data_IF_939246544756
#
_entry.id   IF_939246544756
#
_cell.length_a   1.000
_cell.length_b   1.000
_cell.length_c   1.000
_cell.angle_alpha   90.00
_cell.angle_beta   90.00
_cell.angle_gamma   90.00
#
_symmetry.space_group_name_H-M   'P 1'
#
loop_
_entity.id
_entity.type
_entity.pdbx_description
1 polymer ?
#
# COMPACT_ATOMS: atom_id res chain seq x y z
N UNK A 1 14.36 -25.87 -59.17
CA UNK A 1 13.46 -25.89 -58.14
C UNK A 1 12.53 -24.93 -58.22
N UNK A 2 11.56 -24.62 -58.51
CA UNK A 2 10.35 -23.55 -58.23
C UNK A 2 9.42 -23.58 -57.11
N UNK A 3 10.55 -23.00 -55.95
CA UNK A 3 9.58 -22.63 -54.97
C UNK A 3 8.91 -21.06 -55.29
N UNK A 4 7.75 -21.39 -55.15
CA UNK A 4 6.40 -20.55 -55.09
C UNK A 4 6.46 -19.56 -54.11
N UNK A 5 7.20 -18.62 -53.79
CA UNK A 5 6.90 -17.61 -52.79
C UNK A 5 5.69 -16.92 -53.23
N UNK A 6 4.88 -17.46 -52.39
CA UNK A 6 3.34 -16.94 -52.39
C UNK A 6 3.49 -15.04 -51.60
N UNK A 7 2.53 -14.18 -52.05
CA UNK A 7 2.77 -12.85 -52.17
C UNK A 7 2.62 -12.93 -50.62
N UNK A 8 3.61 -11.70 -50.28
CA UNK A 8 4.14 -11.25 -49.11
C UNK A 8 2.71 -10.71 -47.79
N UNK A 9 2.02 -11.63 -47.09
CA UNK A 9 1.03 -10.85 -46.27
C UNK A 9 1.31 -9.73 -45.96
N UNK A 10 0.52 -8.23 -46.41
CA UNK A 10 1.08 -6.90 -46.03
C UNK A 10 0.92 -7.05 -44.08
N UNK A 11 1.78 -6.32 -43.52
CA UNK A 11 1.34 -5.57 -42.39
C UNK A 11 -0.22 -5.43 -41.67
N UNK A 12 -1.02 -5.05 -42.92
CA UNK A 12 -2.29 -4.91 -42.89
C UNK A 12 -3.38 -6.19 -42.44
N UNK A 13 -2.84 -6.76 -43.49
CA UNK A 13 -3.56 -8.17 -43.41
C UNK A 13 -3.37 -9.23 -42.13
N UNK A 14 -2.40 -8.26 -40.86
CA UNK A 14 -2.48 -9.30 -39.80
C UNK A 14 -2.80 -8.13 -38.75
N UNK A 15 -3.00 -7.15 -39.32
CA UNK A 15 -3.75 -5.92 -37.93
C UNK A 15 -5.02 -5.98 -38.32
N UNK A 16 -5.88 -6.85 -39.23
CA UNK A 16 -7.73 -6.70 -39.89
C UNK A 16 -8.27 -7.34 -38.65
N UNK A 17 -7.50 -8.68 -37.88
CA UNK A 17 -8.15 -9.14 -36.72
C UNK A 17 -8.29 -8.68 -35.69
N UNK A 18 -7.42 -7.64 -34.66
CA UNK A 18 -7.53 -6.32 -33.90
C UNK A 18 -8.40 -5.79 -33.63
N UNK A 19 -9.40 -5.71 -34.79
CA UNK A 19 -10.28 -4.85 -34.58
C UNK A 19 -12.20 -5.20 -34.90
N UNK A 20 -12.39 -6.20 -34.32
CA UNK A 20 -13.78 -6.98 -34.46
C UNK A 20 -14.04 -7.42 -33.38
N UNK A 21 -14.25 -5.80 -32.68
CA UNK A 21 -15.18 -6.49 -30.96
C UNK A 21 -16.46 -5.96 -31.47
N UNK A 22 -17.30 -6.69 -32.07
CA UNK A 22 -18.97 -6.52 -31.53
C UNK A 22 -19.68 -6.80 -32.66
N UNK A 23 -20.54 -8.10 -32.02
CA UNK A 23 -22.08 -8.63 -32.64
C UNK A 23 -22.30 -9.33 -33.30
N UNK A 24 -22.86 -10.73 -33.23
CA UNK A 24 -23.58 -11.41 -33.16
C UNK A 24 -23.89 -12.34 -32.46
N UNK A 25 -25.37 -12.33 -31.50
CA UNK A 25 -25.34 -13.96 -30.75
C UNK A 25 -25.87 -15.23 -31.14
N UNK A 26 -25.48 -16.38 -30.89
CA UNK A 26 -26.86 -17.48 -30.36
C UNK A 26 -25.84 -18.26 -29.93
N UNK A 27 -25.91 -18.82 -28.34
CA UNK A 27 -26.26 -20.17 -27.80
C UNK A 27 -25.07 -21.27 -28.10
N UNK A 28 -24.15 -21.62 -26.79
CA UNK A 28 -24.25 -22.78 -26.38
C UNK A 28 -23.01 -22.67 -25.13
N UNK A 29 -22.93 -22.95 -23.92
CA UNK A 29 -22.27 -22.78 -22.62
C UNK A 29 -22.34 -24.69 -23.09
N UNK A 30 -21.37 -25.50 -21.78
CA UNK A 30 -20.55 -25.10 -21.56
C UNK A 30 -19.37 -26.00 -21.38
N UNK A 31 -17.79 -25.18 -20.40
CA UNK A 31 -17.01 -25.73 -20.14
C UNK A 31 -15.86 -25.96 -21.42
N UNK A 32 -14.96 -25.12 -21.12
CA UNK A 32 -13.33 -25.15 -21.62
C UNK A 32 -12.83 -23.79 -21.04
N UNK A 33 -12.16 -24.38 -20.00
CA UNK A 33 -10.71 -24.09 -19.84
C UNK A 33 -10.03 -22.04 -20.38
N UNK A 34 -10.58 -21.31 -19.45
CA UNK A 34 -10.38 -20.39 -19.54
C UNK A 34 -8.26 -20.63 -19.20
N UNK A 35 -7.65 -20.44 -21.05
CA UNK A 35 -5.98 -20.71 -20.57
C UNK A 35 -5.71 -20.17 -19.09
N UNK A 36 -4.49 -21.45 -18.37
CA UNK A 36 -4.09 -21.13 -17.69
C UNK A 36 -2.74 -20.26 -18.31
N UNK A 37 -2.62 -18.76 -18.32
CA UNK A 37 -1.80 -17.88 -18.51
C UNK A 37 -0.59 -18.34 -16.92
N UNK A 38 0.28 -19.34 -16.94
CA UNK A 38 1.14 -19.33 -16.27
C UNK A 38 1.88 -17.80 -16.31
N UNK A 39 1.21 -17.59 -14.70
CA UNK A 39 1.76 -16.11 -14.36
C UNK A 39 3.35 -16.20 -14.79
N UNK A 40 4.03 -14.95 -15.16
CA UNK A 40 5.03 -14.78 -15.05
C UNK A 40 6.13 -15.51 -13.92
N UNK A 41 7.04 -16.01 -13.75
CA UNK A 41 7.80 -16.22 -12.38
C UNK A 41 8.08 -14.81 -12.01
N UNK A 42 7.13 -14.19 -10.57
CA UNK A 42 7.36 -13.08 -10.32
C UNK A 42 8.91 -12.92 -10.39
N UNK A 43 9.89 -12.15 -11.04
CA UNK A 43 11.03 -11.68 -11.43
C UNK A 43 10.81 -10.46 -9.87
N UNK A 44 11.06 -10.90 -8.77
CA UNK A 44 11.80 -10.33 -7.47
C UNK A 44 12.37 -9.58 -8.49
N UNK A 45 12.68 -8.76 -9.20
CA UNK A 45 13.55 -6.89 -9.33
C UNK A 45 13.86 -7.32 -7.71
N UNK A 46 14.99 -8.10 -7.09
CA UNK A 46 15.64 -7.73 -6.00
C UNK A 46 16.47 -6.61 -6.84
N UNK A 47 15.99 -5.23 -6.49
CA UNK A 47 16.88 -3.98 -6.67
C UNK A 47 17.81 -4.83 -5.55
N UNK A 48 19.55 -5.05 -6.01
CA UNK A 48 20.43 -5.21 -5.69
C UNK A 48 20.43 -4.07 -4.43
N UNK A 49 19.72 -4.39 -3.21
CA UNK A 49 19.71 -3.33 -2.24
C UNK A 49 21.38 -3.58 -0.98
N UNK A 50 22.28 -3.95 -1.89
CA UNK A 50 23.85 -3.80 -1.45
C UNK A 50 23.71 -2.62 -0.28
N UNK A 51 23.57 -2.64 0.69
CA UNK A 51 24.81 -2.10 1.82
C UNK A 51 24.80 -0.48 1.67
N UNK A 52 23.34 0.20 0.74
CA UNK A 52 23.69 2.03 1.01
C UNK A 52 22.26 2.05 1.57
N UNK A 53 22.35 2.83 2.49
CA UNK A 53 20.65 3.65 3.43
C UNK A 53 19.94 4.29 2.72
N UNK A 54 20.97 4.45 1.61
CA UNK A 54 20.12 5.64 0.61
C UNK A 54 18.89 5.32 -0.01
N UNK A 55 17.63 5.68 0.66
CA UNK A 55 16.23 5.79 0.39
C UNK A 55 16.48 6.15 -1.39
N UNK A 56 16.17 5.39 -2.42
CA UNK A 56 16.83 5.73 -3.72
C UNK A 56 15.26 6.82 -4.14
N UNK A 57 15.73 7.89 -4.32
CA UNK A 57 14.92 9.19 -5.03
C UNK A 57 14.26 8.32 -6.56
N UNK A 58 13.29 7.91 -5.82
CA UNK A 58 12.03 7.55 -6.72
C UNK A 58 11.86 8.67 -7.65
N UNK A 59 11.67 10.17 -7.56
CA UNK A 59 11.69 11.20 -8.80
C UNK A 59 12.73 11.08 -9.74
N UNK A 60 13.93 10.99 -9.16
CA UNK A 60 14.85 10.65 -10.01
C UNK A 60 15.22 9.13 -10.36
N UNK A 61 14.29 8.27 -10.31
CA UNK A 61 14.85 6.67 -10.99
C UNK A 61 13.70 6.81 -11.80
N UNK A 62 12.42 7.58 -11.97
CA UNK A 62 11.48 7.69 -12.59
C UNK A 62 12.24 8.21 -13.82
N UNK A 63 12.66 9.71 -13.73
CA UNK A 63 13.02 10.13 -14.71
C UNK A 63 13.99 9.62 -15.85
N UNK A 64 15.30 8.78 -14.89
CA UNK A 64 16.15 7.93 -15.75
C UNK A 64 15.56 6.85 -16.65
N UNK A 65 14.81 6.24 -15.99
CA UNK A 65 13.52 4.96 -16.80
C UNK A 65 12.89 6.11 -18.22
N UNK A 66 12.32 6.88 -17.57
CA UNK A 66 11.51 8.17 -18.40
C UNK A 66 12.85 8.23 -19.97
N UNK A 67 13.43 8.85 -19.41
CA UNK A 67 14.71 8.77 -20.41
C UNK A 67 15.17 7.81 -21.22
N UNK A 68 16.00 6.60 -20.61
CA UNK A 68 15.95 5.83 -21.27
C UNK A 68 15.02 4.77 -22.59
N UNK A 69 13.51 5.18 -21.68
CA UNK A 69 12.32 5.05 -22.57
C UNK A 69 12.46 5.94 -24.33
N UNK A 70 12.52 7.52 -23.94
CA UNK A 70 12.55 7.91 -25.03
C UNK A 70 13.85 8.41 -25.53
N UNK A 71 15.11 7.68 -25.26
CA UNK A 71 16.05 7.40 -26.06
C UNK A 71 15.40 5.77 -27.16
N UNK A 72 14.92 4.88 -26.48
CA UNK A 72 14.75 3.50 -27.42
C UNK A 72 13.44 3.92 -28.10
N UNK A 73 12.72 4.92 -27.87
CA UNK A 73 11.47 5.14 -28.74
C UNK A 73 12.10 6.17 -30.22
N UNK A 74 13.34 6.76 -29.92
CA UNK A 74 14.01 7.22 -30.82
C UNK A 74 14.66 6.55 -31.65
N UNK A 75 15.05 5.30 -31.20
CA UNK A 75 16.06 4.07 -31.85
C UNK A 75 15.30 3.40 -33.22
N UNK A 76 15.91 2.63 -33.39
CA UNK A 76 15.60 1.45 -34.66
C UNK A 76 15.20 0.28 -33.88
N UNK A 77 15.36 0.24 -32.80
CA UNK A 77 15.25 -1.28 -31.60
C UNK A 77 13.87 -1.34 -31.27
N UNK A 78 13.56 -2.67 -30.81
CA UNK A 78 12.32 -3.10 -30.30
C UNK A 78 12.25 -2.74 -28.56
N UNK A 79 13.55 -2.25 -27.93
CA UNK A 79 13.28 -2.48 -26.71
C UNK A 79 12.67 -1.70 -26.04
N UNK A 80 11.69 -0.31 -26.73
CA UNK A 80 10.99 0.28 -26.56
C UNK A 80 9.70 -0.72 -25.26
N UNK A 81 9.78 -1.86 -26.24
CA UNK A 81 8.34 -2.34 -25.85
C UNK A 81 8.35 -3.04 -24.31
N UNK A 82 9.68 -3.44 -23.93
CA UNK A 82 10.39 -3.86 -22.44
C UNK A 82 9.95 -2.91 -21.56
N UNK A 83 10.55 -1.96 -22.17
CA UNK A 83 11.03 -0.63 -21.43
C UNK A 83 9.76 -0.07 -20.96
N UNK A 84 8.36 -0.24 -22.15
CA UNK A 84 7.09 0.11 -21.24
C UNK A 84 6.36 -0.68 -20.31
N UNK A 85 6.45 -2.26 -20.91
CA UNK A 85 6.09 -2.77 -19.99
C UNK A 85 6.68 -2.79 -18.18
N UNK A 86 8.37 -2.29 -18.78
CA UNK A 86 8.70 -2.28 -16.93
C UNK A 86 8.50 -0.95 -16.31
N UNK A 87 8.23 0.14 -17.30
CA UNK A 87 7.90 1.73 -16.63
C UNK A 87 6.05 0.75 -16.04
N UNK A 88 5.30 0.42 -16.67
CA UNK A 88 3.83 0.35 -15.94
C UNK A 88 4.13 -0.32 -15.27
N UNK A 89 4.63 -1.58 -15.37
CA UNK A 89 4.88 -2.59 -14.14
C UNK A 89 5.10 -1.88 -12.30
N UNK A 90 6.34 -0.76 -12.86
CA UNK A 90 7.26 -0.29 -11.69
C UNK A 90 5.76 0.79 -11.37
N UNK A 91 5.16 1.77 -12.14
CA UNK A 91 4.28 2.27 -11.63
C UNK A 91 2.71 1.67 -11.06
N UNK A 92 2.25 0.46 -11.68
CA UNK A 92 1.14 -0.33 -10.73
C UNK A 92 1.92 -0.81 -9.30
N UNK A 93 2.97 -1.10 -9.19
CA UNK A 93 3.97 -1.69 -7.92
C UNK A 93 3.55 0.23 -6.80
N UNK A 94 3.93 0.95 -7.36
CA UNK A 94 4.68 2.39 -6.69
C UNK A 94 2.91 2.42 -6.22
N UNK A 95 1.63 2.56 -7.28
CA UNK A 95 0.39 2.41 -6.88
C UNK A 95 -0.15 1.55 -5.54
N UNK A 96 0.40 0.52 -5.37
CA UNK A 96 0.37 -0.33 -4.61
C UNK A 96 0.68 -0.30 -3.31
N UNK A 97 1.57 0.35 -3.61
CA UNK A 97 2.29 0.73 -2.16
C UNK A 97 1.92 2.12 -1.70
N UNK A 98 1.19 2.84 -2.26
CA UNK A 98 0.54 3.88 -1.74
C UNK A 98 -0.70 3.89 -1.28
N UNK A 99 -1.31 2.80 -1.87
CA UNK A 99 -2.73 2.66 -1.09
C UNK A 99 -2.45 2.01 0.09
N UNK A 100 -1.61 0.43 -0.10
CA UNK A 100 -1.21 -0.13 1.24
C UNK A 100 -0.98 0.81 2.64
N UNK A 101 -0.12 1.61 2.07
CA UNK A 101 0.16 2.64 3.11
C UNK A 101 -0.38 3.53 3.83
N UNK A 102 -1.46 4.23 3.25
CA UNK A 102 -2.56 4.95 3.44
C UNK A 102 -3.65 3.69 4.22
N UNK A 103 -4.01 2.60 3.85
CA UNK A 103 -4.77 1.74 4.39
C UNK A 103 -4.50 1.40 5.38
N UNK A 104 -2.83 1.36 5.77
CA UNK A 104 -2.00 1.35 7.29
C UNK A 104 -2.27 2.45 7.99
N UNK A 105 -1.74 3.78 7.47
CA UNK A 105 -2.08 4.67 7.95
C UNK A 105 -3.28 5.32 8.73
N UNK A 106 -4.26 4.78 7.84
CA UNK A 106 -5.88 5.15 8.47
C UNK A 106 -6.02 3.83 9.60
N UNK A 107 -5.74 2.48 9.27
CA UNK A 107 -5.73 1.97 10.84
C UNK A 107 -5.08 2.27 11.58
N UNK A 108 -4.07 2.73 11.60
CA UNK A 108 -3.22 3.25 13.02
C UNK A 108 -3.79 4.47 13.51
N UNK A 109 -4.51 5.55 12.91
CA UNK A 109 -4.91 6.56 13.42
C UNK A 109 -6.32 6.41 14.19
N UNK A 110 -6.71 4.99 13.53
CA UNK A 110 -8.19 4.17 14.37
C UNK A 110 -7.65 3.83 15.64
N UNK A 111 -6.48 3.36 15.86
CA UNK A 111 -5.74 2.58 17.03
C UNK A 111 -5.28 3.92 17.88
N UNK A 112 -4.47 4.83 17.37
CA UNK A 112 -4.45 5.45 18.26
C UNK A 112 -5.61 6.77 18.99
N UNK A 113 -6.80 6.81 18.14
CA UNK A 113 -8.18 7.30 18.98
C UNK A 113 -8.43 6.51 19.64
N UNK A 114 -8.64 5.13 19.61
CA UNK A 114 -8.76 4.09 20.69
C UNK A 114 -7.91 4.23 22.09
N UNK A 115 -6.68 4.40 22.10
CA UNK A 115 -5.80 4.59 22.85
C UNK A 115 -5.76 6.01 23.47
N UNK A 116 -5.77 6.75 22.63
CA UNK A 116 -6.95 8.49 23.09
C UNK A 116 -7.67 8.28 24.29
N UNK A 117 -9.17 7.50 23.95
CA UNK A 117 -10.18 7.08 24.82
C UNK A 117 -9.74 6.41 26.47
N UNK A 118 -9.02 5.52 26.02
CA UNK A 118 -8.49 4.80 27.33
C UNK A 118 -7.76 5.93 28.00
N UNK A 119 -6.43 6.85 27.27
CA UNK A 119 -5.81 7.41 28.28
C UNK A 119 -6.85 8.44 29.26
N UNK A 120 -7.68 9.16 28.28
CA UNK A 120 -8.78 9.49 28.42
C UNK A 120 -9.95 9.12 29.97
N UNK A 121 -9.94 8.09 30.09
CA UNK A 121 -10.97 6.92 31.35
C UNK A 121 -9.70 6.81 32.53
N UNK A 122 -8.60 6.73 32.48
CA UNK A 122 -7.33 6.47 32.88
C UNK A 122 -7.11 7.76 33.82
N UNK A 123 -6.86 8.89 33.00
CA UNK A 123 -6.69 10.30 33.99
C UNK A 123 -8.23 11.06 34.58
N UNK A 124 -9.69 10.34 34.11
CA UNK A 124 -10.79 10.85 34.96
C UNK A 124 -10.67 9.93 36.15
N UNK A 125 -9.82 8.71 36.22
CA UNK A 125 -9.89 7.65 37.45
C UNK A 125 -8.71 7.95 38.49
N UNK A 126 -7.65 8.32 38.05
CA UNK A 126 -6.67 9.09 38.63
C UNK A 126 -7.08 10.29 39.18
N UNK A 127 -8.14 11.33 38.54
CA UNK A 127 -8.82 12.31 39.22
C UNK A 127 -9.78 11.83 40.29
N UNK A 128 -10.62 11.40 40.10
CA UNK A 128 -11.31 10.79 40.98
C UNK A 128 -10.51 10.12 42.06
N UNK A 129 -9.54 9.17 42.06
CA UNK A 129 -8.97 8.81 43.22
C UNK A 129 -8.33 9.40 43.83
N UNK A 130 -7.91 10.64 43.29
CA UNK A 130 -6.65 11.87 43.89
C UNK A 130 -7.87 12.71 45.23
N UNK A 131 -9.09 13.08 44.61
CA UNK A 131 -10.44 13.39 45.14
C UNK A 131 -11.10 12.69 46.57
N UNK A 132 -11.04 11.35 46.70
CA UNK A 132 -11.29 10.02 47.57
C UNK A 132 -10.21 10.47 48.49
N UNK A 133 -8.85 10.72 48.49
CA UNK A 133 -7.62 10.82 49.31
C UNK A 133 -7.67 11.86 49.92
N UNK A 134 -8.21 13.03 49.15
CA UNK A 134 -8.07 13.95 49.96
C UNK A 134 -9.16 14.30 50.75
N UNK A 135 -10.27 13.46 50.37
CA UNK A 135 -11.35 13.74 51.83
C UNK A 135 -11.12 12.79 53.26
N UNK A 136 -10.30 11.80 52.65
CA UNK A 136 -9.86 10.55 53.67
C UNK A 136 -8.64 11.81 54.62
N UNK A 137 -8.09 12.20 54.43
CA UNK A 137 -7.08 13.41 54.46
C UNK A 137 -7.20 14.26 56.04
N UNK A 138 -8.48 14.58 55.00
CA UNK A 138 -9.21 16.15 55.61
C UNK A 138 -9.90 15.74 56.99
N UNK A 139 -10.63 14.19 57.09
CA UNK A 139 -11.31 13.59 58.04
C UNK A 139 -10.53 13.17 59.11
N UNK A 140 -9.11 12.83 59.22
CA UNK A 140 -7.96 12.12 59.61
C UNK A 140 -7.80 13.34 60.53
N UNK A 141 -7.68 14.50 60.00
CA UNK A 141 -7.49 16.03 61.14
C UNK A 141 -8.31 16.77 61.66
N UNK A 142 -9.53 16.10 61.18
CA UNK A 142 -10.63 16.43 62.67
C UNK A 142 -10.91 15.57 63.57
N UNK A 143 -10.87 14.30 63.93
CA UNK A 143 -10.94 13.16 64.81
C UNK A 143 -9.41 13.40 66.01
N UNK A 144 -8.53 13.91 65.18
CA UNK A 144 -7.28 13.96 65.95
C UNK A 144 -7.02 14.87 66.90
N UNK A 145 -7.78 16.01 67.45
CA UNK A 145 -7.92 16.93 68.11
C UNK A 145 -8.90 17.28 69.46
N UNK A 146 -9.20 16.59 70.13
CA UNK A 146 -10.00 16.35 71.27
C UNK A 146 -10.12 15.10 72.43
N UNK A 147 -8.58 15.21 72.82
CA UNK A 147 -8.45 14.28 73.64
C UNK A 147 -7.53 14.82 75.09
N UNK A 148 -7.90 16.13 75.71
CA UNK A 148 -7.36 16.54 76.91
C UNK A 148 -8.88 16.57 78.48
N UNK A 149 -9.02 15.52 78.77
CA UNK A 149 -9.42 15.20 79.90
C UNK A 149 -8.83 15.48 80.72
N UNK A 150 -9.31 16.93 81.22
CA UNK A 150 -8.48 17.56 82.68
C UNK A 150 -10.03 17.14 83.63
N UNK A 151 -9.71 15.94 84.45
CA UNK A 151 -9.96 15.90 85.74
C UNK A 151 -8.80 15.92 86.71
N UNK A 152 -8.98 17.14 87.51
CA UNK A 152 -7.95 17.13 88.99
C UNK A 152 -9.20 17.06 89.85
N UNK A 153 -8.40 16.42 90.87
CA UNK A 153 -9.11 16.20 92.55
C UNK A 153 -9.38 17.09 93.28
#
# INVERSE_FOLDING_TARGET
MRGIGGPLLCIGDLLSDVGEEGDAAVVVSPVAEYRRHEKPPASTCLLDLEGDSHVPDLTKLFQENYDHLVSALAGTDHSWTSLTLKLCTALETANQLVQSTSTNVTSLSEKIGELQKIVKRADSAIAAAREVHAVMDNNNGIMGGSSSITSRA
#
